data_IF_177078851665
#
_entry.id   IF_177078851665
#
_cell.length_a   1.000
_cell.length_b   1.000
_cell.length_c   1.000
_cell.angle_alpha   90.00
_cell.angle_beta   90.00
_cell.angle_gamma   90.00
#
_symmetry.space_group_name_H-M   'P 1'
#
loop_
_entity.id
_entity.type
_entity.pdbx_description
1 polymer ?
#
# COMPACT_ATOMS: atom_id res chain seq x y z
N UNK A 1 -3.43 18.26 -23.25
CA UNK A 1 -2.27 17.02 -22.57
C UNK A 1 -2.91 16.39 -21.32
N UNK A 2 -2.97 15.02 -21.70
CA UNK A 2 -3.16 14.16 -20.36
C UNK A 2 -1.82 14.09 -19.66
N UNK A 3 -2.30 15.21 -18.05
CA UNK A 3 -1.84 14.96 -17.10
C UNK A 3 -1.44 13.57 -16.83
N UNK A 4 -0.03 13.29 -16.67
CA UNK A 4 0.54 12.35 -16.60
C UNK A 4 0.54 12.05 -14.62
N UNK A 5 -0.28 10.98 -14.86
CA UNK A 5 -0.40 10.68 -12.96
C UNK A 5 0.46 9.64 -12.63
N UNK A 6 0.65 8.90 -11.48
CA UNK A 6 1.09 7.99 -10.62
C UNK A 6 -0.24 6.84 -10.78
N UNK A 7 -1.33 7.36 -10.62
CA UNK A 7 -2.93 6.35 -11.09
C UNK A 7 -2.64 5.74 -12.48
N UNK A 8 -2.35 6.54 -13.48
CA UNK A 8 -2.04 6.04 -14.91
C UNK A 8 -1.41 4.93 -14.96
N UNK A 9 0.27 5.19 -14.36
CA UNK A 9 1.30 4.19 -14.44
C UNK A 9 0.87 3.06 -13.29
N UNK A 10 0.07 3.17 -12.10
CA UNK A 10 -0.62 1.96 -11.78
C UNK A 10 -1.23 1.39 -13.01
N UNK A 11 -2.15 1.64 -13.29
CA UNK A 11 -3.40 0.96 -14.43
C UNK A 11 -2.29 0.48 -15.54
N UNK A 12 -1.65 1.20 -15.97
CA UNK A 12 -0.65 0.54 -17.04
C UNK A 12 0.35 -0.97 -16.90
N UNK A 13 0.72 -0.64 -15.55
CA UNK A 13 1.20 -1.97 -14.57
C UNK A 13 0.33 -3.43 -14.10
N UNK A 14 -0.42 -2.41 -13.61
CA UNK A 14 -2.28 -3.78 -13.73
C UNK A 14 -2.19 -4.33 -15.25
N UNK A 15 -2.60 -3.51 -16.33
CA UNK A 15 -3.18 -3.72 -17.76
C UNK A 15 -1.72 -4.42 -18.35
N UNK A 16 -0.41 -4.30 -18.11
CA UNK A 16 0.74 -5.08 -18.59
C UNK A 16 1.02 -6.62 -17.73
N UNK A 17 -0.26 -6.73 -16.87
CA UNK A 17 0.07 -7.88 -15.51
C UNK A 17 1.90 -7.61 -14.77
N UNK A 18 2.29 -6.28 -14.95
CA UNK A 18 2.82 -6.05 -13.64
C UNK A 18 2.59 -6.00 -12.12
N UNK A 19 2.43 -6.69 -11.70
CA UNK A 19 0.84 -6.44 -10.47
C UNK A 19 2.10 -6.49 -8.90
N UNK A 20 3.72 -6.74 -9.55
CA UNK A 20 4.36 -6.39 -8.18
C UNK A 20 5.11 -5.27 -8.48
N UNK A 21 4.87 -4.45 -10.36
CA UNK A 21 5.10 -2.76 -10.02
C UNK A 21 3.87 -2.19 -9.32
N UNK A 22 2.16 -2.42 -10.12
CA UNK A 22 1.68 -1.94 -9.21
C UNK A 22 1.47 -1.75 -7.60
N UNK A 23 2.10 -3.00 -7.15
CA UNK A 23 1.97 -2.46 -5.89
C UNK A 23 2.73 -1.72 -4.93
N UNK A 24 4.25 -1.84 -5.65
CA UNK A 24 5.26 -0.93 -5.07
C UNK A 24 4.88 0.51 -5.71
N UNK A 25 4.15 0.82 -6.82
CA UNK A 25 3.73 2.11 -6.74
C UNK A 25 2.94 2.71 -6.07
N UNK A 26 1.65 1.66 -5.78
CA UNK A 26 0.75 2.24 -4.84
C UNK A 26 0.87 2.75 -3.06
N UNK A 27 2.11 1.69 -2.86
CA UNK A 27 2.67 2.20 -1.78
C UNK A 27 3.63 3.20 -1.37
N UNK A 28 3.55 3.73 -2.77
CA UNK A 28 4.46 5.21 -2.44
C UNK A 28 3.54 6.54 -2.68
N UNK A 29 2.03 6.10 -3.14
CA UNK A 29 0.84 7.07 -3.21
C UNK A 29 0.66 8.11 -1.46
N UNK A 30 0.69 7.24 -1.08
CA UNK A 30 0.64 8.07 1.05
C UNK A 30 2.06 9.21 1.12
N UNK A 31 3.00 8.30 1.17
CA UNK A 31 4.42 8.95 1.38
C UNK A 31 3.95 10.43 0.31
N UNK A 32 3.62 10.10 -1.07
CA UNK A 32 3.67 11.26 -1.85
C UNK A 32 2.70 12.87 -1.47
N UNK A 33 1.65 12.08 -0.71
CA UNK A 33 0.24 12.78 -0.35
C UNK A 33 1.03 13.64 1.07
N UNK A 34 1.51 13.02 1.67
CA UNK A 34 2.03 13.92 2.89
C UNK A 34 3.37 14.74 3.00
N UNK A 35 4.47 14.44 1.22
CA UNK A 35 5.11 15.10 1.27
C UNK A 35 6.75 14.83 1.86
N UNK A 36 7.39 15.47 1.04
CA UNK A 36 8.93 15.02 1.54
C UNK A 36 9.38 15.04 3.10
N UNK A 37 9.03 15.79 3.87
CA UNK A 37 8.78 15.46 5.08
C UNK A 37 8.17 14.87 6.07
N UNK A 38 7.18 13.61 5.86
CA UNK A 38 6.43 13.08 6.11
C UNK A 38 7.08 11.83 7.02
N UNK A 39 6.52 11.89 8.44
CA UNK A 39 7.01 11.18 9.35
C UNK A 39 5.86 9.90 9.02
N UNK A 40 6.58 8.73 9.38
CA UNK A 40 5.59 7.31 9.40
C UNK A 40 4.66 7.40 10.12
N UNK A 41 4.10 8.04 11.11
CA UNK A 41 2.50 8.84 11.66
C UNK A 41 1.73 9.54 10.39
N UNK A 42 2.19 10.58 9.42
CA UNK A 42 1.63 11.23 8.61
C UNK A 42 1.16 9.88 7.09
N UNK A 43 2.00 9.04 6.94
CA UNK A 43 1.53 8.16 6.32
C UNK A 43 0.44 7.29 6.87
N UNK A 44 0.65 6.75 7.89
CA UNK A 44 -0.52 5.64 8.59
C UNK A 44 -1.88 6.85 8.75
N UNK A 45 -1.95 7.80 9.09
CA UNK A 45 -2.69 8.74 9.21
C UNK A 45 -3.37 8.95 8.29
N UNK A 46 -3.25 9.08 7.59
CA UNK A 46 -3.55 9.04 5.38
C UNK A 46 -4.05 8.10 5.34
N UNK A 47 -3.05 6.78 5.16
CA UNK A 47 -3.84 5.34 5.12
C UNK A 47 -5.44 5.22 5.54
N UNK A 48 -5.56 5.58 6.96
CA UNK A 48 -6.89 5.67 7.38
C UNK A 48 -7.60 6.11 7.49
N UNK A 49 -6.95 7.09 7.21
CA UNK A 49 -8.33 8.32 6.69
C UNK A 49 -9.02 7.92 5.51
N UNK A 50 -7.87 7.98 4.12
CA UNK A 50 -8.49 7.80 3.24
C UNK A 50 -8.38 6.58 2.21
N UNK A 51 -7.47 5.93 2.68
CA UNK A 51 -7.99 4.37 2.43
C UNK A 51 -9.22 3.59 3.30
N UNK A 52 -8.92 3.69 4.70
CA UNK A 52 -9.34 3.51 5.65
C UNK A 52 -10.12 1.43 5.66
N UNK A 53 -9.20 0.82 5.40
CA UNK A 53 -9.06 -0.51 4.76
C UNK A 53 -9.62 -1.23 5.94
N UNK A 54 -10.97 -1.97 5.42
CA UNK A 54 -11.36 -2.82 6.82
C UNK A 54 -10.30 -3.84 7.45
N UNK A 55 -9.53 -4.18 7.02
CA UNK A 55 -8.79 -5.56 7.67
C UNK A 55 -7.36 -4.86 7.94
N UNK A 56 -6.95 -3.59 7.48
CA UNK A 56 -5.76 -3.19 7.10
C UNK A 56 -5.03 -1.97 7.60
N UNK A 57 -4.36 -1.59 8.91
CA UNK A 57 -4.44 -0.64 9.23
C UNK A 57 -3.32 0.15 8.48
N UNK A 58 -3.41 1.79 9.01
CA UNK A 58 -2.54 2.10 8.51
C UNK A 58 -0.58 1.84 8.83
N UNK A 59 -0.67 1.67 9.81
CA UNK A 59 0.24 1.03 10.50
C UNK A 59 1.26 -0.19 10.01
N UNK A 60 0.31 -0.96 9.52
CA UNK A 60 0.60 -2.42 9.30
C UNK A 60 0.74 -2.37 7.49
N UNK A 61 0.39 -1.77 6.52
CA UNK A 61 0.43 -0.84 5.41
C UNK A 61 1.69 -0.55 5.48
N UNK A 62 2.22 0.99 6.48
CA UNK A 62 3.56 1.00 6.59
C UNK A 62 4.83 0.48 6.57
N UNK A 63 4.28 -0.60 7.67
CA UNK A 63 5.10 -1.40 7.91
C UNK A 63 5.38 -2.81 6.54
N UNK A 64 4.20 -2.68 5.89
CA UNK A 64 4.81 -3.33 4.44
C UNK A 64 5.41 -2.60 3.40
N UNK A 65 4.72 -1.62 3.08
CA UNK A 65 6.08 -0.54 2.59
C UNK A 65 7.17 -0.70 2.26
N UNK A 66 7.50 -0.32 4.11
CA UNK A 66 9.02 -0.80 4.68
C UNK A 66 9.85 -2.20 3.63
N UNK A 67 9.31 -3.26 4.49
CA UNK A 67 9.54 -4.70 3.97
C UNK A 67 9.51 -4.95 2.51
N UNK A 68 8.45 -4.32 1.30
CA UNK A 68 8.20 -4.72 0.26
C UNK A 68 9.20 -3.69 -0.38
N UNK A 69 9.49 -2.90 -0.48
CA UNK A 69 10.14 -1.66 -1.13
C UNK A 69 11.96 -1.62 -0.60
N UNK A 70 12.32 -2.08 0.39
CA UNK A 70 13.43 -2.25 0.89
C UNK A 70 14.20 -3.90 0.93
N UNK A 71 13.51 -4.74 1.47
CA UNK A 71 13.48 -6.24 0.82
C UNK A 71 12.83 -6.83 0.26
N UNK A 72 12.07 -6.59 -0.67
CA UNK A 72 11.11 -6.89 -1.34
C UNK A 72 10.55 -8.46 -1.01
N UNK A 73 9.87 -8.33 0.26
CA UNK A 73 9.19 -9.22 1.13
C UNK A 73 7.81 -8.86 1.71
N UNK A 74 7.05 -9.47 1.75
CA UNK A 74 5.53 -9.28 2.83
C UNK A 74 6.02 -9.51 4.22
N UNK A 75 7.08 -10.18 4.34
CA UNK A 75 7.60 -10.20 5.72
C UNK A 75 7.64 -9.09 6.68
N UNK A 76 7.20 -8.49 7.31
CA UNK A 76 7.12 -7.20 8.30
C UNK A 76 7.31 -7.07 9.73
N UNK A 77 7.88 -8.91 10.61
CA UNK A 77 8.21 -9.02 11.32
C UNK A 77 9.65 -8.35 11.88
N UNK A 78 10.22 -7.87 12.57
CA UNK A 78 10.90 -7.14 13.37
C UNK A 78 11.29 -5.43 12.64
N UNK A 79 10.13 -5.00 11.74
CA UNK A 79 10.17 -3.80 11.92
C UNK A 79 9.57 -2.92 12.83
N UNK A 80 10.16 -1.90 13.18
CA UNK A 80 10.09 -1.08 14.48
C UNK A 80 8.56 -0.28 15.08
N UNK A 81 7.73 -0.35 13.84
CA UNK A 81 6.62 0.13 13.80
C UNK A 81 5.07 -1.26 14.37
N UNK A 82 5.82 -2.32 14.59
CA UNK A 82 5.30 -3.73 15.27
C UNK A 82 5.84 -4.44 16.40
N UNK A 83 6.47 -3.40 17.16
CA UNK A 83 7.42 -3.99 18.34
C UNK A 83 6.60 -5.37 19.24
N UNK A 84 5.58 -5.47 18.89
CA UNK A 84 4.92 -6.39 20.02
C UNK A 84 4.01 -6.83 19.11
N UNK A 85 3.80 -7.05 17.89
CA UNK A 85 2.73 -7.87 16.97
C UNK A 85 3.86 -8.85 15.86
N UNK A 86 3.04 -10.10 15.44
CA UNK A 86 3.89 -10.79 14.47
C UNK A 86 3.00 -10.65 13.55
N UNK A 87 3.33 -10.20 12.86
CA UNK A 87 2.40 -9.95 11.17
C UNK A 87 3.07 -10.67 10.04
N UNK A 88 2.57 -11.28 9.15
CA UNK A 88 2.72 -11.77 8.11
C UNK A 88 1.90 -11.48 6.81
N UNK A 89 2.50 -10.38 5.96
CA UNK A 89 2.16 -10.19 4.35
C UNK A 89 2.54 -11.18 3.46
N UNK A 90 1.89 -11.22 2.59
CA UNK A 90 2.62 -12.09 1.48
C UNK A 90 1.81 -11.18 0.22
N UNK A 91 1.86 -10.99 -1.00
CA UNK A 91 0.63 -10.57 -2.17
C UNK A 91 0.62 -11.81 -3.31
N UNK A 92 -1.00 -11.44 -3.46
CA UNK A 92 -1.18 -12.05 -4.43
C UNK A 92 -1.42 -11.62 -5.57
N UNK A 93 -0.40 -12.15 -6.35
CA UNK A 93 -0.25 -12.09 -7.87
C UNK A 93 -0.85 -12.92 -8.82
N UNK A 94 -1.89 -12.38 -10.14
CA UNK A 94 -2.72 -12.92 -10.82
C UNK A 94 -1.31 -13.91 -11.93
N UNK A 95 -1.46 -14.71 -12.17
CA UNK A 95 -0.81 -15.72 -13.43
C UNK A 95 -1.06 -16.41 -13.99
N UNK A 96 -1.77 -16.24 -14.88
CA UNK A 96 -2.34 -17.17 -16.38
C UNK A 96 -3.34 -18.09 -15.91
N UNK A 97 -4.84 -17.74 -15.65
CA UNK A 97 -5.99 -18.55 -14.67
C UNK A 97 -5.48 -19.02 -13.28
N UNK A 98 -4.33 -18.46 -12.49
CA UNK A 98 -3.93 -19.13 -11.40
C UNK A 98 -3.02 -17.46 -10.46
N UNK A 99 -3.97 -17.75 -9.68
CA UNK A 99 -4.14 -16.64 -8.71
C UNK A 99 -2.62 -17.41 -8.01
N UNK A 100 -1.80 -16.40 -7.74
CA UNK A 100 -1.05 -17.05 -6.81
C UNK A 100 -1.79 -16.68 -5.45
N UNK A 101 -2.11 -17.25 -4.50
CA UNK A 101 -2.74 -16.93 -3.35
C UNK A 101 -2.15 -16.70 -2.41
N UNK A 102 -2.64 -15.76 -1.24
CA UNK A 102 -2.03 -15.29 -0.27
C UNK A 102 -2.76 -15.07 0.70
N UNK A 103 -2.41 -15.29 2.23
CA UNK A 103 -3.22 -15.03 3.27
C UNK A 103 -2.30 -14.46 4.31
N UNK A 104 -3.02 -13.10 4.23
CA UNK A 104 -2.71 -12.28 5.31
C UNK A 104 -2.62 -13.25 6.93
N UNK A 105 -1.47 -13.51 7.51
CA UNK A 105 -1.50 -14.00 9.23
C UNK A 105 -1.27 -12.69 9.83
N UNK A 106 -2.44 -12.09 10.64
CA UNK A 106 -2.59 -11.60 11.66
C UNK A 106 -2.32 -12.53 13.23
N UNK A 107 -1.14 -12.69 13.76
CA UNK A 107 -1.66 -12.79 15.06
C UNK A 107 -1.43 -11.96 16.27
N UNK A 108 -2.55 -11.34 16.68
CA UNK A 108 -2.74 -10.42 17.72
C UNK A 108 -2.24 -10.42 19.07
N UNK A 109 -1.08 -10.52 19.38
CA UNK A 109 -0.57 -11.16 20.84
C UNK A 109 -1.26 -10.40 22.06
N UNK A 110 -2.46 -9.68 21.73
CA UNK A 110 -2.53 -8.55 22.79
C UNK A 110 -4.23 -9.09 23.21
N UNK A 111 -4.58 -10.13 22.45
CA UNK A 111 -5.99 -10.31 22.73
C UNK A 111 -6.06 -11.49 23.98
N UNK A 112 -6.39 -11.16 25.43
CA UNK A 112 -6.48 -11.56 26.53
C UNK A 112 -7.49 -12.98 26.23
N UNK A 113 -8.45 -13.12 25.05
CA UNK A 113 -9.25 -14.21 25.32
C UNK A 113 -9.12 -13.99 23.60
N UNK A 114 -8.22 -15.67 23.43
CA UNK A 114 -8.01 -16.94 22.40
C UNK A 114 -7.62 -16.10 20.93
N UNK A 115 -6.42 -16.49 20.80
CA UNK A 115 -5.91 -16.00 19.97
C UNK A 115 -6.64 -16.11 18.33
N UNK A 116 -7.04 -14.80 18.28
CA UNK A 116 -7.90 -14.77 16.85
C UNK A 116 -7.09 -14.56 15.80
N UNK A 117 -6.87 -15.42 15.59
CA UNK A 117 -5.53 -15.89 13.65
C UNK A 117 -6.60 -15.04 12.82
N UNK A 118 -6.36 -13.66 12.32
CA UNK A 118 -6.80 -13.00 11.22
C UNK A 118 -6.40 -13.88 10.04
N UNK A 119 -6.83 -14.14 9.21
CA UNK A 119 -6.49 -14.28 7.90
C UNK A 119 -7.10 -13.07 6.74
N UNK A 120 -6.32 -12.60 6.52
CA UNK A 120 -6.95 -11.53 5.15
C UNK A 120 -6.54 -11.50 3.96
N UNK A 121 -7.30 -11.93 2.86
CA UNK A 121 -6.52 -12.38 1.57
C UNK A 121 -6.62 -10.90 0.98
N UNK A 122 -6.09 -10.22 0.28
CA UNK A 122 -5.83 -9.53 -0.29
C UNK A 122 -4.88 -9.44 -1.60
N UNK A 123 -5.90 -9.09 -2.41
CA UNK A 123 -5.92 -9.36 -4.32
C UNK A 123 -5.02 -8.42 -4.60
N UNK A 124 -3.94 -8.05 -5.37
CA UNK A 124 -3.38 -7.05 -5.70
C UNK A 124 -3.77 -6.00 -6.41
N UNK A 125 -4.93 -6.35 -7.53
CA UNK A 125 -5.76 -5.37 -8.18
C UNK A 125 -6.48 -5.02 -7.28
N UNK A 126 -7.16 -5.49 -6.30
CA UNK A 126 -8.69 -4.54 -5.26
C UNK A 126 -7.23 -3.90 -4.59
N UNK A 127 -6.52 -4.63 -3.72
CA UNK A 127 -5.51 -3.53 -3.12
C UNK A 127 -5.15 -2.42 -3.33
N UNK A 128 -4.42 -2.45 -4.86
CA UNK A 128 -4.27 -1.10 -6.13
C UNK A 128 -5.29 -0.18 -5.88
N UNK A 129 -6.54 -0.45 -6.00
CA UNK A 129 -7.88 0.02 -6.36
C UNK A 129 -8.36 0.59 -4.98
N UNK A 130 -7.68 0.14 -3.69
CA UNK A 130 -8.38 0.56 -2.78
C UNK A 130 -7.38 1.90 -1.89
N UNK A 131 -6.16 1.84 -2.70
CA UNK A 131 -5.02 2.60 -2.25
C UNK A 131 -5.68 4.24 -3.28
N UNK A 132 -5.61 4.06 -4.90
CA UNK A 132 -6.36 4.50 -5.91
C UNK A 132 -7.41 5.03 -5.37
N UNK A 133 -8.80 4.63 -4.84
CA UNK A 133 -9.73 5.63 -4.61
C UNK A 133 -9.48 6.47 -3.39
N UNK A 134 -8.25 6.16 -2.35
CA UNK A 134 -8.03 7.29 -0.92
C UNK A 134 -7.32 8.37 -1.95
N UNK A 135 -6.60 7.69 -2.67
CA UNK A 135 -5.74 9.30 -3.44
C UNK A 135 -7.05 9.90 -4.14
N UNK A 136 -8.20 9.59 -4.83
CA UNK A 136 -9.00 10.27 -5.48
C UNK A 136 -9.90 10.80 -4.70
N UNK A 137 -10.17 10.59 -3.42
CA UNK A 137 -10.67 11.14 -2.38
C UNK A 137 -10.26 12.50 -2.02
N UNK A 138 -8.72 12.14 -1.74
CA UNK A 138 -7.60 13.21 -0.96
C UNK A 138 -7.85 14.75 -1.89
N UNK A 139 -7.43 14.22 -3.28
CA UNK A 139 -7.19 14.83 -4.52
C UNK A 139 -8.34 15.94 -4.10
N UNK A 140 -9.66 15.15 -3.79
CA UNK A 140 -11.01 16.15 -4.29
C UNK A 140 -11.17 17.27 -2.87
N UNK A 141 -10.44 16.24 -2.09
CA UNK A 141 -10.70 17.19 -0.62
C UNK A 141 -9.61 18.88 -0.25
N UNK A 142 -8.42 18.28 -1.16
CA UNK A 142 -7.06 18.67 -1.69
C UNK A 142 -7.01 19.50 -3.20
N UNK A 143 -8.11 20.08 -3.51
CA UNK A 143 -8.23 20.47 -5.13
C UNK A 143 -6.71 21.79 -5.44
N UNK A 144 -5.99 21.48 -4.18
CA UNK A 144 -4.74 22.54 -4.57
C UNK A 144 -3.81 21.90 -4.43
N UNK A 145 -3.89 20.85 -4.19
CA UNK A 145 -2.76 19.33 -4.09
C UNK A 145 -2.19 19.28 -6.01
N UNK A 146 -0.66 19.28 -6.34
CA UNK A 146 -0.73 19.03 -7.19
C UNK A 146 0.51 18.12 -6.97
N UNK A 147 0.42 17.12 -7.81
CA UNK A 147 1.17 15.74 -8.22
C UNK A 147 2.60 16.50 -8.72
N UNK A 148 3.63 16.52 -7.58
CA UNK A 148 4.84 16.96 -8.02
C UNK A 148 6.25 15.81 -8.16
N UNK A 149 6.81 15.59 -9.17
CA UNK A 149 8.00 14.87 -9.35
C UNK A 149 8.95 15.74 -9.88
N UNK A 150 9.60 16.37 -8.65
CA UNK A 150 10.73 17.14 -8.81
C UNK A 150 12.04 16.46 -9.44
N UNK A 151 12.59 16.86 -10.46
CA UNK A 151 13.66 16.45 -10.76
C UNK A 151 13.50 15.23 -11.95
N UNK A 152 12.10 14.71 -12.09
CA UNK A 152 12.11 13.53 -13.03
C UNK A 152 11.50 14.13 -14.39
N UNK A 153 13.20 13.84 -15.09
CA UNK A 153 12.89 14.46 -16.56
C UNK A 153 11.86 13.65 -17.71
N UNK A 154 10.87 13.54 -17.93
CA UNK A 154 10.40 13.05 -18.76
C UNK A 154 10.84 13.63 -20.05
N UNK A 155 11.67 12.20 -20.76
CA UNK A 155 11.83 12.58 -22.10
C UNK A 155 10.73 12.77 -22.90
N UNK A 156 10.74 13.67 -23.99
CA UNK A 156 9.80 13.18 -24.82
C UNK A 156 9.76 12.28 -26.34
#
# INVERSE_FOLDING_TARGET
MSSYSIVDEVKKAIQGEAYIAAVALVLTIPDMCCGANSTSGDYVDWFDTYVNHKFLKGTECYALRCSFLHQQTGDINGQRVLRDKELWFTLNVPRNNNSIRVQLYIDDIDAEVEKDKRIVEIDAISFAQSIISGYELFKKENPSFVEEHPRIILGK
#
